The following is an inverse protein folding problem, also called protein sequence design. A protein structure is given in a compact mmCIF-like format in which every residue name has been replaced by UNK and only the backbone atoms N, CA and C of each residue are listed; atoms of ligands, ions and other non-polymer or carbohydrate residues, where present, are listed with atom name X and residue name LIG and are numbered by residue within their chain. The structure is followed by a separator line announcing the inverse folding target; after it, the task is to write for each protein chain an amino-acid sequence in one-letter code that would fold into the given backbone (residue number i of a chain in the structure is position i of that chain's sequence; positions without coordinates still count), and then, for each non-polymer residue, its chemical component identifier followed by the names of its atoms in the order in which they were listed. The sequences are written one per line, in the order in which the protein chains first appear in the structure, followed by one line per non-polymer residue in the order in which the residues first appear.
data_IF_699151113506
#
_entry.id   IF_699151113506
#
_cell.length_a   1.000
_cell.length_b   1.000
_cell.length_c   1.000
_cell.angle_alpha   90.00
_cell.angle_beta   90.00
_cell.angle_gamma   90.00
#
_symmetry.space_group_name_H-M   'P 1'
#
loop_
_entity.id
_entity.type
_entity.pdbx_description
1 polymer ?
#
# COMPACT_ATOMS: atom_id res chain seq x y z
N UNK A 1 -28.32 62.22 -15.74
CA UNK A 1 -28.87 60.67 -15.50
C UNK A 1 -27.86 59.88 -14.86
N UNK A 2 -27.49 60.00 -14.26
CA UNK A 2 -25.89 58.71 -13.85
C UNK A 2 -26.32 57.40 -13.43
N UNK A 3 -25.61 56.77 -14.64
CA UNK A 3 -26.02 55.17 -14.23
C UNK A 3 -25.32 54.90 -13.58
N UNK A 4 -26.02 54.12 -12.22
CA UNK A 4 -25.21 53.21 -11.05
C UNK A 4 -25.15 52.20 -11.71
N UNK A 5 -24.17 51.48 -11.84
CA UNK A 5 -24.09 49.51 -12.16
C UNK A 5 -23.56 49.41 -10.98
N UNK A 6 -24.72 48.68 -10.71
CA UNK A 6 -24.71 47.70 -9.55
C UNK A 6 -23.71 46.13 -9.94
N UNK A 7 -22.88 45.73 -8.78
CA UNK A 7 -21.90 44.71 -9.51
C UNK A 7 -22.45 43.56 -8.42
N UNK A 8 -22.86 42.33 -9.04
CA UNK A 8 -23.65 41.78 -7.80
C UNK A 8 -22.42 40.27 -8.30
N UNK A 9 -21.72 40.21 -7.00
CA UNK A 9 -20.65 39.43 -6.72
C UNK A 9 -21.39 37.83 -6.58
N UNK A 10 -21.59 37.07 -7.74
CA UNK A 10 -21.76 35.49 -7.25
C UNK A 10 -21.01 34.70 -6.73
N UNK A 11 -20.70 34.57 -5.26
CA UNK A 11 -20.19 34.32 -3.82
C UNK A 11 -20.28 32.43 -4.94
N UNK A 12 -19.51 31.55 -5.68
CA UNK A 12 -19.85 30.27 -5.67
C UNK A 12 -18.79 29.65 -5.12
N UNK A 13 -20.01 29.34 -3.55
CA UNK A 13 -19.58 28.36 -3.07
C UNK A 13 -18.89 26.90 -3.61
N UNK A 14 -17.74 26.68 -3.97
CA UNK A 14 -17.24 25.29 -4.39
C UNK A 14 -17.25 24.77 -2.94
N UNK A 15 -18.72 23.56 -2.71
CA UNK A 15 -18.41 22.62 -2.34
C UNK A 15 -17.63 21.12 -2.40
N UNK A 16 -16.44 21.51 -2.00
CA UNK A 16 -15.03 20.09 -2.24
C UNK A 16 -16.18 19.25 -1.77
N UNK A 17 -16.11 18.25 -2.13
CA UNK A 17 -16.42 16.71 -1.65
C UNK A 17 -15.16 16.42 -0.78
N UNK A 18 -14.92 16.54 0.36
CA UNK A 18 -13.64 15.97 1.39
C UNK A 18 -14.14 14.24 1.33
N UNK A 19 -14.03 13.57 0.56
CA UNK A 19 -13.68 11.94 0.19
C UNK A 19 -13.05 12.26 1.95
N UNK A 20 -13.37 11.37 2.79
CA UNK A 20 -12.71 10.92 4.05
C UNK A 20 -11.54 10.34 3.88
N UNK A 21 -10.33 10.78 4.45
CA UNK A 21 -8.99 10.43 4.04
C UNK A 21 -8.83 9.30 5.16
N UNK A 22 -8.06 8.02 4.16
CA UNK A 22 -8.25 6.75 5.15
C UNK A 22 -7.41 6.78 6.33
N UNK A 23 -7.53 6.42 7.69
CA UNK A 23 -7.47 6.43 8.61
C UNK A 23 -6.08 5.68 9.34
N UNK A 24 -5.70 5.13 8.31
CA UNK A 24 -4.67 3.75 8.61
C UNK A 24 -3.49 4.62 7.58
N UNK A 25 -2.17 4.63 8.76
CA UNK A 25 -1.02 5.13 8.40
C UNK A 25 -0.34 3.82 7.79
N UNK A 26 0.66 4.43 6.57
CA UNK A 26 1.02 3.32 5.64
C UNK A 26 0.66 2.19 5.30
N UNK A 27 -0.78 2.62 4.89
CA UNK A 27 -2.09 1.25 4.61
C UNK A 27 -1.51 -0.02 3.43
N UNK A 28 -0.62 0.35 2.62
CA UNK A 28 -0.07 -0.45 1.99
C UNK A 28 1.43 -1.01 1.98
N UNK A 29 1.90 -0.40 3.17
CA UNK A 29 3.15 -1.25 3.57
C UNK A 29 4.35 -0.51 2.91
N UNK A 30 4.53 0.72 2.09
CA UNK A 30 5.37 1.62 1.35
C UNK A 30 6.57 2.26 1.93
N UNK A 31 5.87 2.64 3.04
CA UNK A 31 6.43 3.47 3.65
C UNK A 31 7.23 2.62 4.97
N UNK A 32 9.02 2.87 4.32
CA UNK A 32 10.27 1.56 4.55
C UNK A 32 11.13 2.21 5.52
N UNK A 33 12.08 1.41 6.84
CA UNK A 33 12.85 1.90 7.46
C UNK A 33 14.17 1.16 6.83
N UNK A 34 14.02 0.26 6.20
CA UNK A 34 15.20 -0.99 5.49
C UNK A 34 14.47 -1.65 4.80
N UNK A 35 14.86 -2.27 3.51
CA UNK A 35 14.65 -3.58 2.81
C UNK A 35 15.02 -4.81 3.58
N UNK A 36 13.47 -5.74 3.21
CA UNK A 36 14.04 -7.51 3.69
C UNK A 36 14.96 -7.84 3.02
N UNK A 37 15.13 -8.75 3.79
CA UNK A 37 16.73 -10.02 3.59
C UNK A 37 16.15 -10.79 4.00
N UNK A 38 15.49 -11.47 5.23
CA UNK A 38 14.99 -12.74 5.77
C UNK A 38 13.68 -12.41 6.76
N UNK A 39 12.88 -13.39 6.94
CA UNK A 39 12.05 -13.49 7.38
C UNK A 39 11.76 -12.51 8.93
N UNK A 40 10.79 -12.41 9.83
CA UNK A 40 10.81 -11.93 10.80
C UNK A 40 10.80 -10.35 10.66
N UNK A 41 10.83 -9.62 9.59
CA UNK A 41 11.41 -8.06 9.47
C UNK A 41 10.31 -7.04 9.45
N UNK A 42 8.96 -7.67 9.71
CA UNK A 42 8.27 -6.51 10.12
C UNK A 42 8.40 -4.58 10.76
N UNK A 43 9.48 -5.22 11.39
CA UNK A 43 10.26 -4.25 12.14
C UNK A 43 10.74 -3.25 10.85
N UNK A 44 10.61 -3.18 9.90
CA UNK A 44 11.27 -2.17 8.87
C UNK A 44 9.93 -1.53 7.95
N UNK A 45 9.12 -1.95 8.30
CA UNK A 45 7.85 -0.91 8.15
C UNK A 45 7.21 -0.07 8.83
N UNK A 46 7.57 1.12 8.67
CA UNK A 46 7.00 2.30 9.63
C UNK A 46 5.74 2.01 10.01
N UNK A 47 5.62 2.13 11.15
CA UNK A 47 3.97 2.51 11.94
C UNK A 47 3.39 1.18 12.32
N UNK A 48 3.98 -0.09 11.54
CA UNK A 48 3.39 -1.19 11.96
C UNK A 48 4.20 -2.26 12.35
N UNK A 49 3.79 -2.85 13.57
CA UNK A 49 4.35 -3.79 14.68
C UNK A 49 3.33 -5.44 14.59
N UNK A 50 4.07 -6.61 15.21
CA UNK A 50 4.14 -7.39 15.00
C UNK A 50 3.53 -7.50 16.50
N UNK A 51 2.40 -8.37 16.59
CA UNK A 51 1.85 -9.28 18.07
C UNK A 51 1.72 -10.84 17.66
N UNK A 52 1.50 -11.51 18.39
CA UNK A 52 0.87 -12.79 18.62
C UNK A 52 1.72 -13.70 19.60
N UNK A 53 1.29 -14.94 19.62
CA UNK A 53 1.79 -16.22 20.51
C UNK A 53 3.25 -16.57 20.87
N UNK A 54 3.54 -16.06 21.44
CA UNK A 54 5.43 -17.31 22.34
C UNK A 54 6.40 -16.37 21.04
N UNK A 55 6.50 -15.75 19.84
CA UNK A 55 7.33 -15.20 19.08
C UNK A 55 6.65 -15.17 18.05
N UNK A 56 6.19 -13.72 18.03
CA UNK A 56 5.15 -13.00 16.64
C UNK A 56 6.17 -12.52 15.53
N UNK A 57 6.45 -13.87 14.41
CA UNK A 57 7.16 -13.25 13.32
C UNK A 57 6.12 -13.03 11.78
N UNK A 58 5.57 -12.01 12.01
CA UNK A 58 4.95 -11.29 10.60
C UNK A 58 6.08 -11.35 9.98
N UNK A 59 5.79 -11.70 7.99
CA UNK A 59 7.37 -11.48 7.43
C UNK A 59 6.62 -10.47 6.65
N UNK A 60 7.84 -9.20 6.15
CA UNK A 60 7.77 -8.31 5.15
C UNK A 60 8.33 -8.80 3.91
N UNK A 61 7.26 -8.47 2.69
CA UNK A 61 7.70 -8.63 1.01
C UNK A 61 8.22 -7.77 0.93
N UNK A 62 9.21 -6.95 0.38
CA UNK A 62 9.21 -5.70 -0.74
C UNK A 62 9.89 -6.27 -2.06
N UNK A 63 9.63 -5.41 -3.16
CA UNK A 63 10.62 -5.61 -4.33
C UNK A 63 11.66 -4.80 -4.26
N UNK A 64 12.07 -4.38 -3.29
CA UNK A 64 13.57 -3.74 -3.55
C UNK A 64 14.28 -4.82 -2.82
N UNK A 65 13.86 -6.32 -2.01
CA UNK A 65 14.77 -7.23 -1.60
C UNK A 65 15.40 -7.82 -2.89
N UNK A 66 16.90 -8.12 -3.15
CA UNK A 66 17.63 -8.80 -3.98
C UNK A 66 18.22 -9.95 -3.57
N UNK A 67 17.53 -10.42 -2.72
CA UNK A 67 17.86 -11.95 -2.67
C UNK A 67 16.65 -13.18 -2.97
N UNK A 68 15.73 -12.72 -3.72
CA UNK A 68 14.27 -13.48 -4.51
C UNK A 68 13.66 -14.35 -3.50
N UNK A 69 14.22 -13.63 -1.86
CA UNK A 69 13.24 -14.93 -1.02
C UNK A 69 12.36 -14.25 -0.14
N UNK A 70 12.58 -12.72 -0.31
CA UNK A 70 11.75 -11.90 0.57
C UNK A 70 10.89 -10.78 -0.33
N UNK A 71 11.32 -11.45 -1.78
CA UNK A 71 11.00 -10.15 -3.13
C UNK A 71 9.55 -9.96 -3.35
N UNK A 72 9.39 -9.38 -4.00
CA UNK A 72 8.04 -8.70 -4.60
C UNK A 72 8.12 -9.09 -6.36
N UNK A 73 7.34 -9.46 -7.16
CA UNK A 73 6.37 -10.51 -7.09
C UNK A 73 7.21 -11.86 -6.50
N UNK A 74 7.95 -12.14 -6.48
CA UNK A 74 8.71 -14.19 -6.52
C UNK A 74 9.62 -13.94 -4.83
N UNK A 75 9.01 -14.61 -4.21
CA UNK A 75 9.39 -14.87 -3.17
C UNK A 75 9.57 -16.04 -2.65
N UNK A 76 10.05 -16.76 -1.15
CA UNK A 76 10.19 -17.99 -0.61
C UNK A 76 8.77 -18.94 -1.01
N UNK A 77 7.80 -18.24 -1.18
CA UNK A 77 6.15 -18.77 -0.96
C UNK A 77 5.88 -18.64 -2.44
N UNK A 78 6.67 -18.24 -3.03
CA UNK A 78 5.74 -18.34 -4.46
C UNK A 78 5.95 -16.99 -5.22
N UNK A 79 5.22 -17.20 -6.27
CA UNK A 79 5.11 -15.31 -7.22
C UNK A 79 3.46 -15.27 -6.65
N UNK A 80 3.73 -13.77 -6.54
CA UNK A 80 2.35 -12.88 -5.67
C UNK A 80 2.87 -11.85 -5.78
N UNK A 81 1.88 -11.20 -6.58
CA UNK A 81 2.32 -9.50 -6.76
C UNK A 81 1.12 -8.76 -6.06
N UNK A 82 1.80 -7.29 -5.49
CA UNK A 82 1.54 -6.89 -4.80
C UNK A 82 0.05 -6.26 -4.46
N UNK A 83 -1.37 -6.05 -3.96
CA UNK A 83 -2.50 -5.47 -4.44
C UNK A 83 -2.10 -3.93 -5.16
N UNK A 84 -1.49 -3.23 -3.82
CA UNK A 84 -1.04 -2.01 -4.67
C UNK A 84 0.53 -1.79 -4.20
N UNK A 85 1.26 -0.80 -4.98
CA UNK A 85 2.23 -0.91 -4.46
C UNK A 85 3.61 -1.68 -4.99
N UNK A 86 4.72 -2.01 -3.76
CA UNK A 86 5.72 -2.52 -3.94
C UNK A 86 5.96 -3.61 -3.03
N UNK A 87 5.10 -3.84 -1.75
CA UNK A 87 4.74 -4.85 -0.82
C UNK A 87 4.24 -5.03 -0.20
N UNK A 88 4.25 -6.15 0.70
CA UNK A 88 3.00 -6.58 1.45
C UNK A 88 3.41 -7.29 2.61
N UNK A 89 2.54 -7.56 4.32
CA UNK A 89 2.82 -8.20 4.74
C UNK A 89 2.48 -9.67 4.51
N UNK A 90 3.35 -10.54 5.28
CA UNK A 90 2.41 -11.82 5.63
C UNK A 90 2.60 -12.58 7.16
N UNK A 91 1.38 -13.53 7.52
CA UNK A 91 1.85 -13.98 8.46
C UNK A 91 0.86 -15.18 8.82
N UNK A 92 1.31 -15.99 9.89
CA UNK A 92 0.15 -17.06 10.06
C UNK A 92 -0.56 -17.48 10.65
N UNK A 93 -1.46 -17.48 9.99
CA UNK A 93 -3.12 -17.20 10.62
C UNK A 93 -3.39 -18.18 11.42
N UNK A 94 -3.30 -19.62 11.25
CA UNK A 94 -3.09 -20.69 11.38
C UNK A 94 -1.81 -21.90 11.71
N UNK A 95 -2.08 -22.41 12.62
CA UNK A 95 -0.49 -23.41 12.72
C UNK A 95 -1.25 -24.53 13.65
N UNK A 96 -1.05 -25.79 12.84
CA UNK A 96 -1.25 -27.10 14.01
C UNK A 96 -0.21 -27.46 14.74
N UNK A 97 -0.51 -27.94 15.93
CA UNK A 97 0.76 -28.14 16.99
C UNK A 97 1.83 -29.42 16.76
N UNK A 98 1.07 -29.94 15.04
CA UNK A 98 2.07 -31.28 14.62
C UNK A 98 2.78 -30.24 13.09
N UNK A 99 2.85 -29.10 13.15
CA UNK A 99 3.83 -28.62 12.56
C UNK A 99 4.97 -28.51 12.72
N UNK A 100 6.00 -29.05 11.89
CA UNK A 100 7.02 -28.95 11.71
C UNK A 100 8.17 -29.85 11.81
N UNK A 101 9.35 -29.09 11.23
CA UNK A 101 10.40 -29.64 11.17
C UNK A 101 11.14 -29.69 12.54
N UNK A 102 10.30 -30.54 13.65
CA UNK A 102 10.80 -30.80 15.26
C UNK A 102 10.28 -29.35 15.94
N UNK A 103 9.77 -28.70 15.81
CA UNK A 103 9.16 -27.22 16.09
C UNK A 103 8.15 -28.04 17.12
N UNK A 104 7.88 -27.57 18.36
CA UNK A 104 6.98 -27.75 19.58
C UNK A 104 6.35 -26.12 19.68
N UNK A 105 5.32 -26.06 18.58
CA UNK A 105 4.52 -24.80 18.88
C UNK A 105 2.95 -24.83 19.34
N UNK A 106 2.72 -23.92 20.58
CA UNK A 106 1.79 -23.67 21.12
C UNK A 106 0.54 -24.27 20.56
N UNK A 107 -0.43 -24.55 21.16
CA UNK A 107 -1.71 -24.74 20.15
C UNK A 107 -2.41 -23.06 19.93
N UNK A 108 -3.46 -23.10 19.03
CA UNK A 108 -3.41 -21.79 18.60
C UNK A 108 -2.59 -20.45 18.08
N UNK A 109 -1.68 -21.33 18.21
CA UNK A 109 0.01 -20.48 17.36
C UNK A 109 -1.09 -19.31 16.37
N UNK A 110 -0.66 -17.90 16.23
CA UNK A 110 -1.30 -17.28 15.53
C UNK A 110 0.05 -15.80 15.62
N UNK A 111 -0.18 -14.89 14.61
CA UNK A 111 0.06 -13.92 13.84
C UNK A 111 -0.72 -12.77 13.97
N UNK A 112 -0.37 -11.80 14.18
CA UNK A 112 -0.88 -10.14 13.65
C UNK A 112 0.02 -9.27 13.75
N UNK A 113 -0.64 -8.28 13.23
CA UNK A 113 -0.16 -7.01 12.70
C UNK A 113 -0.83 -5.99 13.14
N UNK A 114 -0.30 -4.80 13.82
CA UNK A 114 -0.58 -3.45 14.77
C UNK A 114 -0.29 -2.70 14.08
N UNK A 115 -1.66 -1.76 13.75
CA UNK A 115 -0.84 0.02 13.79
C UNK A 115 -1.70 0.92 14.66
N UNK A 116 -1.73 1.98 14.59
CA UNK A 116 -2.29 3.14 15.28
C UNK A 116 -2.69 3.77 14.52
N UNK A 117 -4.05 3.79 14.42
CA UNK A 117 -4.70 5.03 13.66
C UNK A 117 -4.38 6.44 13.49
N UNK A 118 -4.55 7.57 12.96
CA UNK A 118 -4.53 8.94 12.41
C UNK A 118 -5.04 9.28 13.65
N UNK A 119 -6.22 8.87 14.37
CA UNK A 119 -7.04 9.43 15.12
C UNK A 119 -8.29 8.87 15.95
N UNK A 120 -8.47 8.90 17.18
CA UNK A 120 -9.36 8.17 17.56
C UNK A 120 -10.77 8.23 17.02
N UNK A 121 -11.33 6.91 17.14
CA UNK A 121 -12.76 7.00 16.36
C UNK A 121 -13.53 7.23 17.61
N UNK A 122 -15.13 8.07 16.85
CA UNK A 122 -15.83 8.70 17.42
C UNK A 122 -16.86 7.75 17.95
N UNK A 123 -17.41 7.48 19.12
CA UNK A 123 -18.38 6.83 19.77
C UNK A 123 -19.80 7.31 18.58
N UNK A 124 -20.16 5.99 18.40
CA UNK A 124 -22.05 6.15 17.83
C UNK A 124 -21.67 6.49 16.15
N UNK A 125 -20.53 6.65 15.80
CA UNK A 125 -19.71 6.89 14.24
C UNK A 125 -19.80 5.54 13.73
N UNK A 126 -20.61 5.16 12.70
CA UNK A 126 -19.80 4.19 12.05
C UNK A 126 -19.18 4.30 11.20
N UNK A 127 -17.65 3.10 10.64
CA UNK A 127 -16.76 3.37 9.97
C UNK A 127 -17.22 1.72 9.35
N UNK A 128 -16.29 1.68 8.20
CA UNK A 128 -15.78 1.28 6.82
C UNK A 128 -14.30 1.01 7.35
N UNK A 129 -13.95 -0.55 7.36
CA UNK A 129 -13.26 -1.03 6.78
C UNK A 129 -13.03 -1.73 6.15
N UNK A 130 -11.60 -2.56 5.31
CA UNK A 130 -11.62 -3.36 4.37
C UNK A 130 -9.90 -3.45 4.77
N UNK A 131 -9.24 -4.46 3.94
CA UNK A 131 -8.08 -5.07 3.62
C UNK A 131 -8.25 -6.23 2.62
N UNK A 132 -6.80 -6.38 1.79
CA UNK A 132 -6.67 -7.59 1.06
C UNK A 132 -6.09 -9.09 1.37
N UNK A 133 -6.57 -9.62 0.86
CA UNK A 133 -5.99 -11.31 1.72
C UNK A 133 -5.20 -12.00 0.61
N UNK A 134 -4.59 -13.43 0.11
CA UNK A 134 -4.00 -13.64 -0.20
C UNK A 134 -3.62 -15.08 0.18
N UNK A 135 -4.08 -15.93 -0.31
CA UNK A 135 -3.75 -17.35 0.81
C UNK A 135 -2.18 -17.69 -0.19
N UNK A 136 -0.82 -17.90 0.51
CA UNK A 136 0.23 -18.63 -0.32
C UNK A 136 0.43 -20.03 -0.56
N UNK A 137 0.92 -20.12 -1.94
CA UNK A 137 0.79 -21.69 -3.18
C UNK A 137 1.46 -22.65 -1.66
N UNK A 138 2.05 -22.16 -0.83
CA UNK A 138 2.90 -23.61 -0.27
C UNK A 138 2.03 -24.09 0.93
N UNK A 139 1.01 -23.75 1.28
CA UNK A 139 -0.20 -23.71 2.44
C UNK A 139 -1.03 -24.95 2.58
N UNK A 140 -1.29 -25.81 3.30
CA UNK A 140 -1.81 -27.08 3.72
C UNK A 140 -2.80 -26.26 3.94
N UNK A 141 -3.37 -25.28 4.56
CA UNK A 141 -5.11 -25.53 5.02
C UNK A 141 -5.15 -23.95 4.51
N UNK A 142 -6.44 -23.42 4.00
CA UNK A 142 -6.77 -22.34 4.54
C UNK A 142 -8.17 -22.08 5.77
N UNK A 143 -8.35 -20.96 5.95
CA UNK A 143 -9.03 -20.58 7.03
C UNK A 143 -10.60 -19.38 6.78
N UNK A 144 -11.31 -19.59 7.02
CA UNK A 144 -12.86 -18.86 6.90
C UNK A 144 -12.76 -17.27 7.36
N UNK A 145 -11.83 -16.98 8.12
CA UNK A 145 -11.82 -15.82 9.38
C UNK A 145 -10.33 -15.36 9.56
N UNK A 146 -10.37 -14.45 9.12
CA UNK A 146 -9.02 -12.94 9.11
C UNK A 146 -10.50 -12.36 9.20
N UNK A 147 -9.73 -10.78 10.61
CA UNK A 147 -10.56 -10.17 10.80
C UNK A 147 -10.17 -8.61 11.23
N UNK A 148 -10.36 -7.57 11.69
CA UNK A 148 -10.26 -6.51 11.91
C UNK A 148 -10.41 -5.82 13.41
N UNK A 149 -9.58 -5.83 14.36
CA UNK A 149 -9.73 -5.85 15.79
C UNK A 149 -9.65 -4.28 16.23
N UNK A 150 -10.56 -3.59 16.58
CA UNK A 150 -10.29 -2.12 17.47
C UNK A 150 -10.10 -1.54 18.65
N UNK A 151 -8.85 -1.33 18.84
CA UNK A 151 -9.05 -0.79 20.60
C UNK A 151 -8.81 0.11 20.56
N UNK A 152 -8.85 0.89 22.34
CA UNK A 152 -7.72 2.22 23.04
C UNK A 152 -6.75 2.56 23.04
N UNK A 153 -6.12 1.07 22.79
CA UNK A 153 -4.60 1.44 22.96
C UNK A 153 -3.88 0.10 22.25
N UNK A 154 -2.62 0.47 21.88
CA UNK A 154 -2.19 -0.88 21.61
C UNK A 154 -2.41 -2.66 22.05
N UNK A 155 -2.78 -3.05 22.09
CA UNK A 155 -3.20 -4.28 22.77
C UNK A 155 -1.52 -5.02 23.31
N UNK A 156 -1.61 -5.28 24.78
CA UNK A 156 -0.61 -6.01 25.28
C UNK A 156 -1.24 -7.39 25.84
N UNK A 157 -1.23 -8.21 24.52
CA UNK A 157 -1.79 -9.62 24.86
C UNK A 157 -0.59 -10.61 25.51
N UNK A 158 -1.29 -10.84 26.86
CA UNK A 158 -0.46 -12.13 27.13
C UNK A 158 -0.30 -13.05 26.47
N UNK A 159 0.54 -13.41 25.87
CA UNK A 159 0.91 -15.32 25.35
C UNK A 159 0.62 -16.65 25.81
N UNK A 160 0.45 -16.26 26.86
CA UNK A 160 0.40 -17.61 28.11
C UNK A 160 -0.85 -17.71 28.81
N UNK A 161 -1.57 -17.11 27.95
CA UNK A 161 -3.29 -16.62 28.67
C UNK A 161 -4.03 -16.13 27.75
N UNK A 162 -3.74 -16.49 26.31
CA UNK A 162 -4.49 -15.81 25.01
C UNK A 162 -5.49 -16.95 24.84
N UNK A 163 -6.62 -15.83 25.45
CA UNK A 163 -7.87 -16.55 25.33
C UNK A 163 -9.18 -15.62 24.41
N UNK A 164 -8.15 -16.31 23.51
CA UNK A 164 -9.17 -16.12 21.97
C UNK A 164 -10.79 -15.35 22.47
N UNK A 165 -11.29 -16.07 23.55
CA UNK A 165 -12.71 -16.16 23.95
C UNK A 165 -13.45 -14.23 23.85
N UNK A 166 -12.15 -13.52 24.77
CA UNK A 166 -12.28 -11.93 24.98
C UNK A 166 -12.16 -10.94 23.81
N UNK A 167 -11.17 -11.76 22.76
CA UNK A 167 -10.90 -10.40 21.68
C UNK A 167 -12.38 -10.60 20.21
N UNK A 168 -13.23 -9.91 19.67
CA UNK A 168 -13.91 -10.09 19.19
C UNK A 168 -14.08 -8.95 18.15
N UNK A 169 -13.28 -9.05 16.90
CA UNK A 169 -13.24 -8.49 16.05
C UNK A 169 -14.24 -8.17 15.23
N UNK A 170 -13.72 -6.47 15.25
CA UNK A 170 -15.67 -5.72 15.11
C UNK A 170 -15.89 -6.14 13.12
N UNK A 171 -15.14 -6.02 12.76
CA UNK A 171 -15.07 -6.62 10.98
C UNK A 171 -14.55 -8.15 11.12
N UNK A 172 -15.28 -8.72 10.29
CA UNK A 172 -14.33 -9.82 10.04
C UNK A 172 -15.14 -10.56 8.16
N UNK A 173 -13.71 -11.34 8.13
CA UNK A 173 -13.96 -11.92 6.41
C UNK A 173 -15.71 -12.66 6.73
N UNK A 174 -15.97 -13.22 5.38
CA UNK A 174 -17.41 -13.73 5.42
C UNK A 174 -17.32 -14.74 5.75
N UNK A 175 -18.22 -15.29 6.76
CA UNK A 175 -18.17 -16.59 7.74
C UNK A 175 -18.42 -17.68 6.70
N UNK A 176 -19.02 -17.58 5.83
CA UNK A 176 -19.53 -18.90 4.44
C UNK A 176 -18.50 -18.84 3.15
N UNK A 177 -17.75 -17.95 3.37
CA UNK A 177 -16.82 -17.87 2.18
C UNK A 177 -15.26 -18.12 3.02
N UNK A 178 -14.78 -19.14 2.10
CA UNK A 178 -13.42 -20.16 2.39
C UNK A 178 -12.26 -18.74 1.70
N UNK A 179 -11.72 -18.36 2.81
CA UNK A 179 -10.26 -17.73 2.19
C UNK A 179 -9.45 -18.40 1.45
N UNK A 180 -9.70 -18.96 0.50
CA UNK A 180 -8.23 -20.02 -0.18
C UNK A 180 -8.38 -19.82 -1.65
N UNK A 181 -8.20 -18.41 -1.89
CA UNK A 181 -7.91 -17.88 -3.39
C UNK A 181 -6.20 -17.45 -3.24
N UNK A 182 -5.17 -18.29 -4.02
CA UNK A 182 -4.04 -18.21 -4.01
C UNK A 182 -3.42 -17.62 -5.59
N UNK A 183 -4.14 -16.59 -6.33
CA UNK A 183 -3.81 -16.37 -7.43
C UNK A 183 -4.14 -14.33 -7.30
N UNK A 184 -5.89 -14.74 -6.74
CA UNK A 184 -5.83 -13.12 -7.12
C UNK A 184 -6.57 -13.11 -5.38
N UNK A 185 -6.42 -11.54 -5.05
CA UNK A 185 -6.58 -10.99 -3.56
C UNK A 185 -7.88 -10.90 -3.45
N UNK A 186 -8.50 -11.60 -2.17
CA UNK A 186 -9.36 -11.73 -1.62
C UNK A 186 -9.63 -10.10 -0.72
N UNK A 187 -11.13 -9.75 -0.93
CA UNK A 187 -11.26 -8.81 -0.15
C UNK A 187 -12.07 -9.02 1.06
N UNK A 188 -11.45 -8.54 2.44
CA UNK A 188 -12.62 -8.78 3.56
C UNK A 188 -12.54 -6.82 3.75
N UNK A 189 -14.08 -6.85 4.39
CA UNK A 189 -14.68 -5.27 4.42
C UNK A 189 -16.04 -5.77 5.23
N UNK A 190 -16.07 -4.65 5.72
CA UNK A 190 -17.63 -4.67 6.77
C UNK A 190 -17.69 -3.08 7.30
N UNK A 191 -18.71 -3.17 8.13
CA UNK A 191 -18.70 -1.38 9.09
C UNK A 191 -18.89 -2.17 10.44
N UNK A 192 -18.83 -1.41 11.17
CA UNK A 192 -19.20 -1.23 12.45
C UNK A 192 -19.33 0.03 13.31
N UNK A 193 -20.29 0.11 14.22
CA UNK A 193 -20.22 1.40 15.08
C UNK A 193 -19.33 1.21 16.11
N UNK A 194 -18.68 2.38 16.28
CA UNK A 194 -17.51 2.86 17.28
C UNK A 194 -17.77 2.64 18.78
N UNK A 195 -16.97 2.43 19.66
CA UNK A 195 -17.36 2.91 21.33
C UNK A 195 -17.06 4.04 21.55
N UNK A 196 -15.95 4.42 20.56
CA UNK A 196 -15.29 5.86 20.79
C UNK A 196 -14.13 5.26 21.38
N UNK A 197 -12.84 6.06 20.92
CA UNK A 197 -11.65 6.27 21.78
C UNK A 197 -10.63 5.23 21.26
N UNK A 198 -11.00 4.06 20.29
CA UNK A 198 -10.22 3.24 19.52
C UNK A 198 -9.19 4.19 18.90
N UNK A 199 -7.89 3.83 18.98
CA UNK A 199 -6.86 4.11 18.25
C UNK A 199 -5.91 2.99 17.80
N UNK A 200 -6.19 2.02 17.90
CA UNK A 200 -5.51 0.78 17.45
C UNK A 200 -6.24 -0.21 16.74
N UNK A 201 -5.26 -0.23 15.73
CA UNK A 201 -5.70 -1.32 14.65
C UNK A 201 -5.10 -2.94 14.61
N UNK A 202 -5.63 -4.13 14.60
CA UNK A 202 -5.13 -5.18 14.79
C UNK A 202 -5.65 -6.03 13.48
N UNK A 203 -4.96 -6.89 12.70
CA UNK A 203 -5.52 -7.54 11.70
C UNK A 203 -4.99 -9.17 12.06
N UNK A 204 -6.06 -10.35 11.65
CA UNK A 204 -5.66 -11.09 12.17
C UNK A 204 -6.63 -12.11 12.05
N UNK A 205 -6.72 -13.74 12.64
CA UNK A 205 -7.42 -14.15 13.42
C UNK A 205 -8.04 -14.44 14.91
N UNK A 206 -9.11 -14.02 15.25
CA UNK A 206 -9.82 -14.17 16.53
C UNK A 206 -10.79 -15.06 17.11
N UNK A 207 -10.83 -16.01 16.10
CA UNK A 207 -11.60 -17.26 16.35
C UNK A 207 -10.40 -18.53 17.38
N UNK A 208 -10.72 -18.66 18.52
CA UNK A 208 -9.89 -19.92 18.76
C UNK A 208 -10.19 -21.71 17.78
N UNK A 209 -9.15 -22.04 17.64
CA UNK A 209 -9.32 -23.30 16.34
C UNK A 209 -10.62 -24.27 17.20
N UNK A 210 -11.04 -24.06 17.74
CA UNK A 210 -12.18 -24.91 18.22
C UNK A 210 -14.06 -24.28 17.48
N UNK A 211 -13.57 -23.20 16.62
CA UNK A 211 -14.17 -21.92 16.44
C UNK A 211 -14.03 -21.84 14.53
N UNK A 212 -12.57 -22.03 14.18
CA UNK A 212 -12.55 -21.66 13.16
C UNK A 212 -12.85 -22.74 12.05
N UNK A 213 -13.46 -22.34 10.67
CA UNK A 213 -13.25 -23.59 9.73
C UNK A 213 -11.98 -23.20 8.64
N UNK A 214 -11.73 -24.75 8.69
CA UNK A 214 -10.15 -24.87 8.19
C UNK A 214 -10.70 -26.37 7.01
N UNK A 215 -10.03 -25.46 5.58
CA UNK A 215 -10.16 -26.39 4.57
C UNK A 215 -8.81 -27.10 4.37
N UNK A 216 -8.69 -27.99 3.61
CA UNK A 216 -7.47 -28.63 2.81
C UNK A 216 -7.34 -28.01 1.63
N UNK A 217 -6.48 -27.49 1.83
CA UNK A 217 -5.73 -27.14 0.11
C UNK A 217 -4.69 -27.94 -0.52
N UNK A 218 -4.56 -27.81 -2.12
CA UNK A 218 -3.77 -28.62 -2.83
C UNK A 218 -2.24 -27.66 -3.02
N UNK A 219 -1.69 -28.38 -1.65
CA UNK A 219 -0.48 -27.11 -1.53
C UNK A 219 0.88 -27.72 -2.94
N UNK A 220 0.89 -26.66 -3.27
CA UNK A 220 1.98 -26.33 -4.32
C UNK A 220 3.50 -26.36 -3.70
N UNK A 221 3.88 -27.66 -4.19
CA UNK A 221 5.38 -27.31 -3.53
C UNK A 221 6.76 -26.43 -4.46
N UNK A 222 6.94 -25.38 -3.80
CA UNK A 222 8.05 -24.47 -4.65
C UNK A 222 9.77 -24.78 -4.86
N UNK A 223 9.87 -25.62 -3.79
CA UNK A 223 10.82 -26.84 -3.90
C UNK A 223 11.39 -28.10 -4.05
N UNK A 224 12.12 -28.53 -5.01
CA UNK A 224 12.33 -30.19 -4.54
C UNK A 224 12.60 -30.44 -2.84
N UNK A 225 13.19 -29.73 -2.42
CA UNK A 225 13.29 -30.04 -1.14
C UNK A 225 12.16 -30.44 -0.50
N UNK A 226 11.04 -29.35 -0.71
CA UNK A 226 9.79 -29.48 0.13
C UNK A 226 9.21 -30.69 -0.04
N UNK A 227 8.99 -30.86 -1.32
CA UNK A 227 8.30 -32.27 -2.13
C UNK A 227 8.81 -33.24 -1.45
N UNK A 228 10.17 -33.67 -1.14
CA UNK A 228 11.10 -34.50 -0.72
C UNK A 228 10.73 -34.63 1.18
N UNK A 229 10.36 -33.58 1.97
CA UNK A 229 10.02 -33.67 2.87
C UNK A 229 9.20 -35.04 3.65
N UNK A 230 9.16 -35.78 4.58
CA UNK A 230 8.39 -36.80 5.61
C UNK A 230 7.13 -35.38 5.48
N UNK A 231 5.95 -36.37 5.19
CA UNK A 231 5.09 -35.94 5.76
C UNK A 231 4.53 -35.19 6.77
N UNK A 232 5.17 -35.62 8.15
CA UNK A 232 4.85 -35.34 9.52
C UNK A 232 6.01 -34.07 9.57
N UNK A 233 6.73 -34.07 8.80
CA UNK A 233 8.04 -32.66 9.03
C UNK A 233 7.27 -31.23 8.05
N UNK A 234 6.24 -31.65 7.19
CA UNK A 234 6.00 -30.52 6.29
C UNK A 234 5.48 -29.79 7.08
N UNK A 235 5.22 -28.47 6.63
CA UNK A 235 3.78 -27.33 7.76
C UNK A 235 2.73 -27.21 7.08
N UNK A 236 2.50 -27.22 8.17
CA UNK A 236 0.40 -27.19 8.32
C UNK A 236 0.07 -26.36 8.84
N UNK A 237 0.34 -25.26 7.98
CA UNK A 237 -0.47 -23.74 8.46
C UNK A 237 -1.40 -23.41 7.04
N UNK A 238 -2.06 -22.24 7.58
CA UNK A 238 -2.76 -21.38 7.02
C UNK A 238 -1.72 -19.87 6.72
N UNK A 239 -1.15 -19.22 5.98
CA UNK A 239 -0.06 -18.53 5.95
C UNK A 239 -1.03 -16.94 4.77
N UNK A 240 -1.08 -16.03 5.00
CA UNK A 240 -1.89 -15.28 3.99
C UNK A 240 -0.94 -13.88 4.59
N UNK A 241 -0.85 -13.43 2.70
CA UNK A 241 -0.53 -12.01 2.44
C UNK A 241 -1.34 -11.12 2.72
N UNK A 242 -1.37 -10.14 3.04
CA UNK A 242 -1.84 -8.83 3.53
C UNK A 242 -1.67 -7.85 2.34
N UNK A 243 -2.18 -6.68 2.09
CA UNK A 243 -2.35 -5.62 1.64
C UNK A 243 -3.47 -4.90 1.91
N UNK A 244 -3.18 -3.90 1.46
CA UNK A 244 -3.92 -2.62 1.58
C UNK A 244 -5.01 -2.26 2.09
N UNK A 245 -4.72 -1.52 3.26
CA UNK A 245 -5.90 -1.61 4.36
C UNK A 245 -6.22 -0.13 4.46
N UNK A 246 -7.90 -0.37 4.47
CA UNK A 246 -9.04 1.46 4.59
C UNK A 246 -9.42 1.29 5.95
N UNK A 247 -9.52 2.16 6.90
CA UNK A 247 -10.47 2.67 7.78
C UNK A 247 -10.67 3.88 7.68
N UNK A 248 -11.78 4.23 7.70
CA UNK A 248 -12.75 5.46 7.14
C UNK A 248 -14.10 5.60 7.72
N UNK A 249 -14.66 6.73 8.38
CA UNK A 249 -16.11 7.07 8.75
C UNK A 249 -16.68 6.89 7.32
N UNK A 250 -17.86 6.02 7.57
CA UNK A 250 -19.22 6.07 6.96
C UNK A 250 -19.92 7.47 6.67
N UNK A 251 -19.44 7.90 5.12
CA UNK A 251 -20.69 9.14 5.04
C UNK A 251 -21.97 8.14 4.63
N UNK A 252 -23.06 8.98 4.94
CA UNK A 252 -24.45 8.43 4.57
C UNK A 252 -24.50 9.01 3.28
N UNK A 253 -24.06 9.79 2.41
CA UNK A 253 -24.26 10.29 1.28
C UNK A 253 -23.10 10.00 0.41
N UNK A 254 -22.14 8.56 0.75
CA UNK A 254 -21.04 7.97 -0.15
C UNK A 254 -21.21 6.75 -0.45
N UNK A 255 -21.45 6.03 -1.19
CA UNK A 255 -21.62 4.36 -1.12
C UNK A 255 -20.43 3.88 -0.16
N UNK A 256 -20.70 2.64 0.47
CA UNK A 256 -20.29 2.35 2.00
C UNK A 256 -18.83 1.83 1.02
N UNK A 257 -19.34 0.24 0.36
CA UNK A 257 -18.30 -0.07 -0.12
C UNK A 257 -17.76 1.23 -1.19
N UNK A 258 -16.60 1.59 -1.72
CA UNK A 258 -16.48 2.47 -2.92
C UNK A 258 -16.18 0.91 -3.83
N UNK A 259 -17.35 1.88 -4.74
CA UNK A 259 -17.27 0.66 -6.32
C UNK A 259 -16.27 -0.13 -6.13
N UNK A 260 -16.02 -1.41 -5.99
CA UNK A 260 -15.02 -2.41 -6.60
C UNK A 260 -14.90 -1.53 -7.61
N UNK A 261 -13.47 -0.27 -7.72
CA UNK A 261 -12.80 -0.12 -9.34
C UNK A 261 -11.92 -1.17 -8.90
N UNK A 262 -12.34 -2.58 -9.72
CA UNK A 262 -11.85 -3.61 -10.63
C UNK A 262 -11.00 -2.71 -11.17
N UNK A 263 -9.28 -2.66 -10.91
CA UNK A 263 -8.69 -1.96 -11.55
C UNK A 263 -9.12 -1.38 -12.94
N UNK A 264 -9.75 -0.06 -12.91
CA UNK A 264 -10.11 0.19 -14.22
C UNK A 264 -9.53 0.27 -15.14
N UNK A 265 -9.25 0.14 -15.82
CA UNK A 265 -8.38 0.66 -17.26
C UNK A 265 -8.17 1.90 -16.81
N UNK A 266 -6.64 2.45 -16.56
CA UNK A 266 -6.46 3.64 -16.31
C UNK A 266 -6.83 4.63 -16.84
N UNK A 267 -8.15 5.09 -16.22
CA UNK A 267 -8.65 6.24 -17.00
C UNK A 267 -7.77 7.02 -17.27
N UNK A 268 -7.88 7.30 -18.83
CA UNK A 268 -6.79 7.98 -19.42
C UNK A 268 -7.24 9.37 -19.10
N UNK A 269 -8.59 10.26 -18.97
CA UNK A 269 -7.96 11.52 -18.60
C UNK A 269 -7.77 11.76 -17.33
N UNK A 270 -6.83 11.07 -16.48
CA UNK A 270 -5.88 11.34 -15.23
C UNK A 270 -5.20 12.80 -15.27
N UNK A 271 -4.75 12.95 -17.07
CA UNK A 271 -4.10 14.50 -16.96
C UNK A 271 -5.52 15.14 -17.89
N UNK A 272 -6.72 15.12 -18.28
CA UNK A 272 -7.93 15.48 -18.78
C UNK A 272 -7.45 16.13 -20.19
N UNK A 273 -7.92 16.82 -20.82
CA UNK A 273 -7.47 17.05 -22.01
C UNK A 273 -6.70 18.19 -22.58
N UNK A 274 -5.49 17.51 -23.47
CA UNK A 274 -4.46 17.52 -23.69
C UNK A 274 -3.98 19.17 -24.08
N UNK A 275 -4.09 20.41 -23.45
CA UNK A 275 -3.84 21.48 -24.02
C UNK A 275 -2.77 21.88 -23.82
N UNK A 276 -1.95 22.60 -25.10
CA UNK A 276 -0.55 23.25 -24.90
C UNK A 276 -0.32 24.02 -23.67
N UNK A 277 0.86 24.47 -23.64
CA UNK A 277 1.03 24.81 -21.69
C UNK A 277 0.03 24.49 -20.80
N UNK A 278 -0.51 23.22 -20.41
CA UNK A 278 -1.17 22.51 -19.23
C UNK A 278 0.01 22.24 -19.33
N UNK A 279 0.14 22.26 -17.27
CA UNK A 279 1.43 21.68 -16.56
C UNK A 279 0.50 20.64 -15.52
N UNK A 280 1.33 19.48 -15.12
CA UNK A 280 1.05 18.21 -14.56
C UNK A 280 2.01 17.83 -13.55
N UNK A 281 1.90 17.96 -12.56
CA UNK A 281 2.63 16.85 -11.04
C UNK A 281 2.76 15.60 -11.23
N UNK A 282 4.02 15.21 -11.62
CA UNK A 282 3.77 13.47 -11.31
C UNK A 282 3.97 13.33 -10.13
N UNK A 283 3.01 12.26 -9.20
CA UNK A 283 2.64 12.12 -8.28
C UNK A 283 4.19 10.88 -8.01
N UNK A 284 4.67 10.84 -6.77
CA UNK A 284 5.19 10.08 -6.17
C UNK A 284 6.46 9.17 -7.02
N UNK A 285 6.76 10.40 -7.71
CA UNK A 285 8.54 9.91 -8.28
C UNK A 285 9.38 10.24 -7.46
N UNK A 286 9.82 9.39 -6.94
CA UNK A 286 11.29 9.18 -6.16
C UNK A 286 12.69 8.87 -6.99
N UNK A 287 13.56 9.15 -6.52
CA UNK A 287 15.10 9.43 -6.34
C UNK A 287 15.78 8.18 -5.23
N UNK A 288 17.35 7.88 -5.44
CA UNK A 288 18.10 7.47 -5.02
C UNK A 288 18.41 8.88 -4.18
N UNK A 289 18.48 9.06 -2.76
CA UNK A 289 19.06 10.16 -2.35
C UNK A 289 20.48 10.77 -2.92
N UNK A 290 20.44 11.85 -3.18
CA UNK A 290 21.42 12.66 -3.93
C UNK A 290 21.63 12.45 -5.15
N UNK A 291 20.65 11.50 -5.30
CA UNK A 291 20.88 10.96 -7.34
C UNK A 291 19.86 11.23 -8.10
N UNK A 292 19.71 11.28 -9.55
CA UNK A 292 18.89 10.46 -10.14
C UNK A 292 18.39 9.60 -10.81
N UNK A 293 18.89 8.43 -10.35
CA UNK A 293 18.55 6.91 -10.32
C UNK A 293 16.73 6.62 -9.89
N UNK A 294 15.86 6.69 -10.39
CA UNK A 294 14.64 6.57 -10.43
C UNK A 294 14.55 5.29 -9.42
N UNK A 295 13.58 5.74 -8.27
CA UNK A 295 13.86 4.41 -7.69
C UNK A 295 11.99 3.69 -8.38
N UNK A 296 12.02 2.10 -7.82
CA UNK A 296 10.71 1.19 -8.30
C UNK A 296 9.70 1.91 -8.23
N UNK A 297 9.33 2.46 -7.10
CA UNK A 297 8.50 2.67 -6.56
C UNK A 297 7.65 3.88 -7.46
N UNK A 298 8.25 4.54 -7.90
CA UNK A 298 8.35 5.69 -9.41
C UNK A 298 7.61 5.43 -10.84
N UNK A 299 8.18 3.50 -10.63
CA UNK A 299 7.45 3.27 -12.30
C UNK A 299 5.91 2.97 -12.40
N UNK A 300 4.99 2.63 -11.60
CA UNK A 300 3.38 3.15 -11.40
C UNK A 300 3.33 4.64 -12.08
N UNK A 301 3.33 5.93 -11.63
CA UNK A 301 3.55 7.06 -12.20
C UNK A 301 3.80 7.28 -13.33
N UNK A 302 5.48 6.23 -13.48
CA UNK A 302 6.11 6.88 -14.84
C UNK A 302 5.30 5.70 -16.18
N UNK A 303 5.10 4.78 -15.37
CA UNK A 303 3.62 4.00 -16.26
C UNK A 303 2.73 4.65 -17.22
N UNK A 304 1.55 5.13 -16.13
CA UNK A 304 0.52 6.03 -16.43
C UNK A 304 1.09 7.25 -17.37
N UNK A 305 2.41 7.69 -17.13
CA UNK A 305 2.65 8.68 -18.35
C UNK A 305 2.82 7.97 -19.53
N UNK A 306 3.85 6.70 -19.41
CA UNK A 306 4.12 6.44 -20.82
C UNK A 306 2.52 5.81 -21.05
N UNK A 307 1.89 5.35 -21.22
CA UNK A 307 0.45 4.70 -21.45
C UNK A 307 -0.15 6.01 -22.18
N UNK A 308 -0.01 7.07 -21.00
CA UNK A 308 -1.29 8.33 -21.86
C UNK A 308 0.21 8.94 -23.25
N UNK A 309 1.15 8.97 -22.84
CA UNK A 309 1.75 9.44 -24.06
C UNK A 309 2.11 8.22 -25.71
N UNK A 310 1.79 6.45 -25.58
CA UNK A 310 1.15 6.01 -26.29
C UNK A 310 -0.19 6.14 -27.00
N UNK A 311 -1.13 6.74 -26.25
CA UNK A 311 -2.64 6.85 -26.53
C UNK A 311 -2.65 7.99 -27.51
N UNK A 312 -1.96 8.88 -27.02
CA UNK A 312 -1.62 10.37 -27.65
C UNK A 312 0.02 10.28 -28.36
N UNK A 313 -0.35 9.90 -29.40
CA UNK A 313 1.24 9.36 -30.35
C UNK A 313 1.46 10.91 -30.85
N UNK A 314 0.21 11.80 -30.98
CA UNK A 314 1.07 13.32 -31.82
C UNK A 314 1.38 14.60 -30.16
N UNK A 315 1.08 14.15 -29.00
CA UNK A 315 1.58 15.10 -27.72
C UNK A 315 2.70 14.38 -27.75
N UNK A 316 3.95 15.99 -27.59
CA UNK A 316 5.07 16.31 -27.35
C UNK A 316 4.94 16.76 -26.10
N UNK A 317 5.52 16.56 -25.23
CA UNK A 317 6.03 17.11 -23.88
C UNK A 317 7.44 17.35 -23.23
N UNK A 318 7.55 18.22 -22.16
CA UNK A 318 8.72 18.83 -21.23
C UNK A 318 8.23 17.88 -20.32
N UNK A 319 9.49 17.05 -19.64
CA UNK A 319 9.74 17.09 -17.80
C UNK A 319 10.76 18.01 -17.50
N UNK A 320 10.19 18.62 -16.46
CA UNK A 320 10.53 19.54 -15.57
C UNK A 320 10.78 19.13 -14.48
N UNK A 321 11.96 19.48 -13.87
CA UNK A 321 12.74 18.57 -12.73
C UNK A 321 13.13 19.89 -11.43
N UNK A 322 12.20 19.61 -10.30
CA UNK A 322 12.54 20.78 -9.14
C UNK A 322 13.24 20.21 -7.74
N UNK A 323 14.15 21.03 -7.21
CA UNK A 323 14.23 20.60 -5.94
C UNK A 323 14.15 22.00 -4.71
N UNK A 324 14.28 21.38 -3.48
CA UNK A 324 14.30 21.97 -2.68
C UNK A 324 15.53 23.41 -2.60
N UNK A 325 15.77 23.92 -1.61
CA UNK A 325 16.74 25.08 -2.07
C UNK A 325 17.64 24.73 -0.72
N UNK A 326 18.22 23.30 -0.25
CA UNK A 326 19.24 23.08 0.09
C UNK A 326 20.10 22.54 -1.02
N UNK A 327 21.75 22.71 -0.62
CA UNK A 327 22.38 22.99 -1.47
C UNK A 327 22.70 23.60 -2.68
N UNK A 328 23.98 24.09 -2.86
CA UNK A 328 24.60 25.37 -4.13
C UNK A 328 23.22 25.23 -5.50
N UNK A 329 23.00 26.41 -5.75
CA UNK A 329 22.63 26.75 -6.97
C UNK A 329 22.81 25.80 -8.07
N UNK A 330 24.16 25.68 -8.36
CA UNK A 330 24.85 25.11 -9.57
C UNK A 330 24.63 23.13 -9.15
N UNK A 331 24.36 22.57 -7.84
CA UNK A 331 24.44 21.26 -7.74
C UNK A 331 22.70 21.24 -7.80
N UNK A 332 22.02 22.09 -7.37
CA UNK A 332 20.11 21.71 -7.34
C UNK A 332 20.06 21.80 -8.69
N UNK A 333 20.42 22.73 -10.19
CA UNK A 333 20.31 22.64 -11.17
C UNK A 333 20.99 21.65 -11.65
N UNK A 334 22.33 21.07 -11.43
CA UNK A 334 22.33 19.96 -12.39
C UNK A 334 21.25 18.62 -11.57
N UNK A 335 21.14 18.93 -10.45
CA UNK A 335 20.26 17.42 -9.90
C UNK A 335 18.98 17.23 -10.55
N UNK A 336 18.18 18.91 -10.47
CA UNK A 336 16.82 18.96 -11.29
C UNK A 336 17.23 18.49 -12.41
N UNK A 337 18.08 18.81 -13.37
CA UNK A 337 18.06 18.40 -14.85
C UNK A 337 18.59 16.84 -14.94
N UNK A 338 18.90 16.26 -14.27
CA UNK A 338 19.71 14.65 -14.30
C UNK A 338 18.29 13.90 -14.06
N UNK A 339 17.55 14.76 -12.99
CA UNK A 339 16.37 13.95 -12.34
C UNK A 339 15.42 13.52 -13.95
N UNK A 340 15.15 15.15 -14.35
CA UNK A 340 14.25 15.29 -15.71
C UNK A 340 14.50 13.87 -16.61
N UNK A 341 15.78 14.24 -16.88
CA UNK A 341 16.46 13.23 -17.97
C UNK A 341 16.48 12.05 -18.12
N UNK A 342 16.03 11.52 -16.17
CA UNK A 342 16.28 10.06 -15.77
C UNK A 342 14.64 9.77 -16.14
N UNK A 343 13.71 10.50 -16.31
CA UNK A 343 11.99 10.40 -16.75
C UNK A 343 12.07 10.02 -18.28
N UNK A 344 12.98 10.94 -18.77
CA UNK A 344 12.80 10.61 -20.27
C UNK A 344 13.70 9.41 -20.77
N UNK A 345 14.38 8.91 -20.11
CA UNK A 345 15.32 8.16 -20.62
C UNK A 345 14.36 6.56 -20.28
N UNK A 346 13.95 6.77 -18.97
CA UNK A 346 13.00 5.48 -18.93
C UNK A 346 11.76 5.68 -20.12
N UNK A 347 11.11 6.81 -20.37
CA UNK A 347 10.22 6.79 -21.58
C UNK A 347 10.45 6.62 -22.65
N UNK A 348 11.91 6.83 -22.99
CA UNK A 348 12.10 5.90 -24.48
C UNK A 348 12.51 4.70 -24.16
N UNK A 349 13.15 4.36 -23.14
CA UNK A 349 13.28 2.59 -22.80
C UNK A 349 12.01 2.18 -23.21
N UNK A 350 10.91 2.39 -23.06
CA UNK A 350 9.41 2.15 -22.83
C UNK A 350 8.81 2.00 -24.45
N UNK A 351 9.50 2.65 -25.08
CA UNK A 351 8.97 2.64 -26.69
C UNK A 351 8.13 4.07 -27.00
N UNK A 352 8.47 5.37 -26.44
CA UNK A 352 8.35 6.61 -26.53
C UNK A 352 9.17 7.17 -27.28
N UNK A 353 8.63 8.21 -28.46
CA UNK A 353 10.16 8.56 -29.38
C UNK A 353 10.56 9.32 -28.90
N UNK A 354 11.86 9.49 -28.60
CA UNK A 354 12.26 10.49 -28.21
C UNK A 354 12.38 12.31 -28.78
N UNK A 355 11.46 12.26 -29.81
CA UNK A 355 11.32 13.98 -30.85
C UNK A 355 10.21 14.15 -29.83
N UNK A 356 9.84 13.12 -28.95
CA UNK A 356 8.29 14.00 -28.35
C UNK A 356 8.74 14.08 -26.85
N UNK A 357 9.91 14.06 -26.29
CA UNK A 357 10.15 14.54 -25.10
C UNK A 357 11.07 15.19 -24.92
N UNK A 358 10.83 16.66 -24.22
CA UNK A 358 12.12 17.43 -23.87
C UNK A 358 12.19 17.49 -22.61
N UNK A 359 13.58 17.60 -21.62
CA UNK A 359 13.82 18.01 -20.17
C UNK A 359 14.79 19.40 -20.18
N UNK A 360 13.73 19.32 -19.08
CA UNK A 360 15.01 21.03 -18.33
C UNK A 360 14.54 20.55 -16.50
N UNK A 361 15.91 20.95 -15.90
CA UNK A 361 16.18 21.64 -14.83
C UNK A 361 16.17 22.52 -14.02
N UNK A 362 14.98 23.09 -13.27
CA UNK A 362 15.13 24.65 -12.98
C UNK A 362 16.01 25.03 -11.25
N UNK A 363 16.18 23.69 -10.77
CA UNK A 363 16.97 23.84 -9.36
C UNK A 363 15.87 23.74 -8.56
N UNK A 364 16.14 24.79 -7.81
CA UNK A 364 15.11 25.60 -6.18
C UNK A 364 14.80 26.93 -6.81
N UNK A 365 14.91 27.21 -8.73
CA UNK A 365 14.05 28.78 -8.52
C UNK A 365 12.63 28.54 -8.61
N UNK A 366 12.00 27.60 -8.79
CA UNK A 366 10.64 27.75 -8.86
C UNK A 366 9.87 27.03 -7.63
N UNK A 367 10.30 27.15 -6.40
CA UNK A 367 9.44 26.69 -5.37
C UNK A 367 7.95 27.01 -5.51
N UNK A 368 7.43 25.43 -4.95
CA UNK A 368 5.19 25.87 -4.88
C UNK A 368 5.22 26.03 -3.56
N UNK A 369 5.79 25.72 -2.22
CA UNK A 369 5.73 26.13 -0.76
C UNK A 369 7.33 27.17 -0.64
N UNK A 370 6.93 27.34 1.01
CA UNK A 370 8.11 27.97 1.09
C UNK A 370 8.94 26.73 1.63
N UNK A 371 10.33 26.87 1.49
CA UNK A 371 11.17 26.01 1.96
C UNK A 371 11.76 25.68 3.66
N UNK A 372 10.91 26.24 4.11
CA UNK A 372 11.14 26.49 5.69
C UNK A 372 10.70 24.84 6.50
N UNK A 373 10.27 24.22 5.99
CA UNK A 373 10.22 22.90 7.05
C UNK A 373 10.31 21.50 6.05
N UNK A 374 10.78 20.48 6.64
CA UNK A 374 10.86 19.22 5.85
C UNK A 374 10.11 18.36 4.67
N UNK A 375 8.60 18.95 4.97
CA UNK A 375 7.45 18.55 4.74
C UNK A 375 7.06 19.84 3.04
N UNK A 376 7.41 20.88 3.57
CA UNK A 376 7.51 21.64 2.49
C UNK A 376 8.67 21.75 1.71
N UNK A 377 10.04 21.06 1.87
CA UNK A 377 10.94 20.56 0.95
C UNK A 377 10.40 19.49 0.18
N UNK A 378 9.94 18.68 0.86
CA UNK A 378 9.28 17.57 -0.02
C UNK A 378 8.12 17.40 -1.24
N UNK A 379 7.13 18.60 -0.79
CA UNK A 379 6.77 18.92 -2.25
C UNK A 379 7.82 19.97 -2.72
N UNK A 380 8.46 20.59 -2.84
CA UNK A 380 9.12 20.71 -3.65
C UNK A 380 10.25 20.50 -4.62
N UNK A 381 10.70 19.16 -4.44
CA UNK A 381 11.53 17.74 -5.01
C UNK A 381 10.53 17.39 -5.59
N UNK A 382 10.27 17.50 -6.97
CA UNK A 382 9.11 16.88 -7.56
C UNK A 382 9.39 16.84 -9.17
N UNK A 383 8.82 16.47 -9.74
CA UNK A 383 8.89 16.50 -11.33
C UNK A 383 7.37 17.00 -12.00
N UNK A 384 7.40 17.51 -12.88
CA UNK A 384 6.09 17.95 -13.44
C UNK A 384 6.36 17.45 -15.21
N UNK A 385 5.62 17.83 -15.61
CA UNK A 385 5.35 17.60 -17.12
C UNK A 385 4.46 18.68 -18.21
N UNK A 386 5.23 19.11 -18.71
CA UNK A 386 4.35 20.73 -19.88
C UNK A 386 3.83 19.76 -21.26
N UNK A 387 2.50 20.19 -21.97
CA UNK A 387 2.28 20.00 -23.03
C UNK A 387 2.69 20.78 -24.03
N UNK A 388 3.72 20.52 -24.98
CA UNK A 388 4.55 21.84 -25.64
C UNK A 388 3.68 21.62 -27.52
N UNK A 389 2.95 20.56 -27.45
CA UNK A 389 2.37 20.33 -28.89
C UNK A 389 1.21 18.96 -28.66
N UNK A 390 0.26 19.74 -29.38
CA UNK A 390 -0.81 18.32 -29.02
C UNK A 390 -1.80 18.20 -30.63
#
# INVERSE_FOLDING_TARGET
MVKVFVLVFFCCFYVGQLHSQNMVINPSFEEIWDCPYTMDQLKYVKSWFPFGTADPSPDFFHGCASDGFMGVPNNMFGEQTAHSGESYVGMICYLTSRSGRGWKVPANHREYVMVQLTKPLVAGNEYYGEFWVNLVDACEFSINNIGMYFTKDMPNFDWQTMNFHHYKAQINSDPDQQLDDNEEWTKVSGTFTAKGGELALTLGTFLPDSSLETKRTKRKFITGRDKNLPKHLQPMIAYYLIDDIIVRPVDPTEPIFPETVAMQPIDIEYYGPAEVGMKFTLQNIYFEFEKATLLRSSLLELNKLKDYLVKHPHIKIQIEGHTDNVGSREINQKLSTERAKSVVEFLIANGISDFRLEYIGHGSSYPIVPNDTPQNRALNRRVEFSILEN
#
